data_IF_847916525557
#
_entry.id   IF_847916525557
#
_cell.length_a   1.000
_cell.length_b   1.000
_cell.length_c   1.000
_cell.angle_alpha   90.00
_cell.angle_beta   90.00
_cell.angle_gamma   90.00
#
_symmetry.space_group_name_H-M   'P 1'
#
loop_
_entity.id
_entity.type
_entity.pdbx_description
1 polymer ?
#
# COMPACT_ATOMS: atom_id res chain seq x y z
N UNK A 1 -16.01 -0.28 -10.00
CA UNK A 1 -15.17 0.66 -9.32
C UNK A 1 -15.66 2.06 -10.49
N UNK A 2 -15.01 1.92 -11.82
CA UNK A 2 -14.93 3.15 -12.90
C UNK A 2 -16.33 3.81 -13.02
N UNK A 3 -17.32 2.98 -13.42
CA UNK A 3 -18.87 3.50 -13.35
C UNK A 3 -19.08 3.71 -12.33
N UNK A 4 -19.00 3.85 -10.75
CA UNK A 4 -19.44 4.60 -9.55
C UNK A 4 -18.19 5.64 -9.78
N UNK A 5 -17.19 6.38 -9.93
CA UNK A 5 -16.42 7.46 -10.36
C UNK A 5 -17.22 8.33 -11.15
N UNK A 6 -17.17 7.88 -12.32
CA UNK A 6 -17.77 8.23 -13.44
C UNK A 6 -19.20 9.05 -13.04
N UNK A 7 -20.11 8.05 -12.28
CA UNK A 7 -21.70 8.50 -11.63
C UNK A 7 -20.98 9.26 -10.55
N UNK A 8 -20.14 9.72 -9.98
CA UNK A 8 -20.34 10.73 -8.96
C UNK A 8 -19.74 11.89 -9.47
N UNK A 9 -18.56 12.12 -10.62
CA UNK A 9 -17.83 12.89 -10.99
C UNK A 9 -19.28 13.94 -11.67
N UNK A 10 -19.69 13.03 -12.30
CA UNK A 10 -21.32 13.44 -13.29
C UNK A 10 -22.58 14.34 -12.26
N UNK A 11 -22.71 13.91 -11.08
CA UNK A 11 -23.00 13.69 -9.93
C UNK A 11 -22.56 15.24 -9.47
N UNK A 12 -21.35 15.62 -9.68
CA UNK A 12 -20.52 17.33 -8.72
C UNK A 12 -20.10 18.08 -9.85
N UNK A 13 -20.67 17.71 -11.30
CA UNK A 13 -20.53 18.32 -12.55
C UNK A 13 -18.94 18.58 -13.49
N UNK A 14 -18.74 17.47 -12.54
CA UNK A 14 -17.07 17.11 -12.83
C UNK A 14 -16.65 16.14 -14.24
N UNK A 15 -17.85 15.84 -14.82
CA UNK A 15 -18.11 14.78 -16.22
C UNK A 15 -16.67 14.84 -16.98
N UNK A 16 -15.88 16.45 -17.03
CA UNK A 16 -15.00 16.66 -17.75
C UNK A 16 -13.61 16.07 -17.55
N UNK A 17 -13.37 15.70 -16.34
CA UNK A 17 -12.20 14.97 -15.48
C UNK A 17 -11.95 13.78 -15.95
N UNK A 18 -10.75 13.47 -16.67
CA UNK A 18 -10.56 11.82 -17.25
C UNK A 18 -10.82 10.52 -16.23
N UNK A 19 -11.02 9.64 -16.33
CA UNK A 19 -11.31 8.64 -15.08
C UNK A 19 -10.40 7.62 -15.97
N UNK A 20 -9.11 7.60 -15.22
CA UNK A 20 -8.36 6.30 -16.06
C UNK A 20 -8.23 5.10 -15.46
N UNK A 21 -8.23 4.01 -15.76
CA UNK A 21 -8.03 2.87 -15.17
C UNK A 21 -6.90 1.89 -15.63
N UNK A 22 -6.10 1.30 -14.75
CA UNK A 22 -4.78 0.04 -14.99
C UNK A 22 -5.88 -1.04 -15.01
N UNK A 23 -6.44 -1.13 -15.89
CA UNK A 23 -7.43 -2.76 -15.81
C UNK A 23 -6.63 -3.15 -17.00
N UNK A 24 -6.25 -4.41 -16.55
CA UNK A 24 -5.08 -5.59 -16.82
C UNK A 24 -5.70 -5.98 -18.55
N UNK A 25 -6.86 -5.76 -18.90
CA UNK A 25 -7.55 -6.37 -19.98
C UNK A 25 -7.96 -5.29 -20.92
N UNK A 26 -6.80 -4.11 -20.73
CA UNK A 26 -6.46 -3.72 -22.08
C UNK A 26 -8.08 -2.61 -23.10
N UNK A 27 -8.81 -3.02 -22.22
CA UNK A 27 -10.35 -2.58 -23.01
C UNK A 27 -10.79 -1.12 -22.58
N UNK A 28 -10.08 -0.19 -22.28
CA UNK A 28 -9.75 1.27 -22.20
C UNK A 28 -8.65 1.76 -22.93
N UNK A 29 -8.60 2.44 -23.97
CA UNK A 29 -7.99 3.40 -24.65
C UNK A 29 -8.16 4.44 -23.58
N UNK A 30 -7.40 4.83 -22.93
CA UNK A 30 -7.10 6.73 -22.79
C UNK A 30 -6.12 7.21 -24.00
N UNK A 31 -6.70 8.15 -24.43
CA UNK A 31 -6.04 8.85 -25.36
C UNK A 31 -5.02 9.98 -24.46
N UNK A 32 -3.82 9.89 -24.53
CA UNK A 32 -2.91 10.55 -24.20
C UNK A 32 -1.86 9.95 -22.47
N UNK A 33 -2.52 8.26 -22.90
CA UNK A 33 -1.86 7.49 -21.50
C UNK A 33 -0.96 6.88 -21.89
N UNK A 34 0.19 6.51 -22.01
CA UNK A 34 0.71 5.21 -22.23
C UNK A 34 1.52 4.68 -20.80
N UNK A 35 1.79 2.99 -20.88
CA UNK A 35 2.33 2.88 -20.16
C UNK A 35 3.22 1.94 -20.27
N UNK A 36 4.33 2.60 -20.07
CA UNK A 36 5.71 2.69 -20.34
C UNK A 36 5.91 1.68 -19.55
N UNK A 37 7.02 0.56 -20.03
CA UNK A 37 7.61 -0.43 -18.80
C UNK A 37 8.28 0.01 -17.44
N UNK A 38 9.33 1.11 -18.08
CA UNK A 38 9.36 1.86 -16.80
C UNK A 38 8.19 2.20 -16.09
N UNK A 39 6.97 2.91 -16.32
CA UNK A 39 6.33 2.96 -15.65
C UNK A 39 5.47 1.99 -14.57
N UNK A 40 5.45 0.63 -15.57
CA UNK A 40 5.92 -0.56 -14.62
C UNK A 40 6.11 -0.97 -13.45
N UNK A 41 7.51 -0.93 -14.12
CA UNK A 41 8.32 -0.68 -12.95
C UNK A 41 8.56 -0.14 -11.54
N UNK A 42 8.42 1.27 -11.71
CA UNK A 42 8.42 2.30 -10.93
C UNK A 42 6.67 2.00 -10.06
N UNK A 43 5.75 1.79 -10.37
CA UNK A 43 4.92 1.12 -9.48
C UNK A 43 5.02 0.21 -8.92
N UNK A 44 5.50 -1.32 -9.41
CA UNK A 44 5.81 -2.24 -8.15
C UNK A 44 7.17 -1.77 -7.48
N UNK A 45 7.68 -0.98 -7.84
CA UNK A 45 8.76 -0.84 -6.35
C UNK A 45 7.84 -0.15 -5.84
N UNK A 46 7.10 1.22 -5.77
CA UNK A 46 6.18 2.03 -5.44
C UNK A 46 5.28 1.02 -4.59
N UNK A 47 4.41 0.03 -4.64
CA UNK A 47 3.62 -0.95 -4.21
C UNK A 47 4.50 -1.57 -3.04
N UNK A 48 5.83 -2.22 -3.68
CA UNK A 48 6.65 -2.45 -2.58
C UNK A 48 7.34 -1.89 -1.25
N UNK A 49 7.43 -0.41 -1.45
CA UNK A 49 8.23 0.50 -0.56
C UNK A 49 6.56 0.86 -0.15
N UNK A 50 5.59 1.08 -0.19
CA UNK A 50 4.27 1.16 0.10
C UNK A 50 4.05 -0.01 1.37
N UNK A 51 3.78 -0.86 0.72
CA UNK A 51 3.91 -2.18 1.76
C UNK A 51 4.95 -2.61 3.22
N UNK A 52 6.04 -2.04 2.46
CA UNK A 52 7.30 -2.05 3.60
C UNK A 52 6.62 -1.02 4.77
N UNK A 53 6.55 0.44 4.38
CA UNK A 53 6.38 1.11 5.03
C UNK A 53 4.97 1.01 6.11
N UNK A 54 3.91 0.58 5.31
CA UNK A 54 3.08 -0.07 6.23
C UNK A 54 3.10 -1.00 7.34
N UNK A 55 3.62 -2.20 6.90
CA UNK A 55 4.64 -3.67 8.15
C UNK A 55 5.23 -2.72 8.55
N UNK A 56 6.39 -1.99 8.39
CA UNK A 56 7.06 -1.48 9.64
C UNK A 56 6.72 -0.39 10.79
N UNK A 57 5.39 0.70 10.28
CA UNK A 57 4.55 1.59 11.08
C UNK A 57 4.16 0.55 11.65
N UNK A 58 3.09 -0.02 11.51
CA UNK A 58 2.03 -1.10 12.14
C UNK A 58 2.91 -1.40 12.88
N UNK A 59 3.74 -2.37 12.72
CA UNK A 59 4.65 -3.23 13.49
C UNK A 59 5.36 -2.51 15.27
N UNK A 60 5.93 -1.22 14.45
CA UNK A 60 6.27 -0.38 15.26
C UNK A 60 6.04 0.48 16.35
N UNK A 61 4.82 1.35 15.60
CA UNK A 61 4.27 2.28 16.51
C UNK A 61 3.21 1.68 17.35
N UNK A 62 2.81 0.59 17.60
CA UNK A 62 1.78 0.45 18.96
C UNK A 62 3.07 -0.20 20.36
N UNK A 63 4.03 0.12 20.35
CA UNK A 63 5.28 -0.02 21.28
C UNK A 63 5.96 0.87 21.11
N UNK A 64 5.83 2.06 20.54
CA UNK A 64 6.93 3.66 20.41
C UNK A 64 6.74 4.16 22.19
N UNK A 65 8.59 4.23 22.57
CA UNK A 65 8.33 4.91 23.89
C UNK A 65 8.24 6.36 23.57
N UNK A 66 8.21 7.29 22.74
CA UNK A 66 7.94 8.68 22.18
C UNK A 66 6.84 8.49 21.01
N UNK A 67 5.85 9.09 21.60
CA UNK A 67 4.31 9.35 20.70
C UNK A 67 4.68 9.77 19.61
N UNK A 68 4.55 8.99 18.50
CA UNK A 68 4.35 9.62 17.36
C UNK A 68 5.71 9.84 16.38
N UNK A 69 6.93 9.26 16.93
CA UNK A 69 7.86 9.04 16.48
C UNK A 69 7.76 8.36 15.15
N UNK A 70 7.28 6.99 15.15
CA UNK A 70 7.05 6.19 14.54
C UNK A 70 6.37 6.79 13.12
N UNK A 71 5.14 7.14 13.16
CA UNK A 71 4.73 8.31 12.14
C UNK A 71 5.25 9.64 11.69
N UNK A 72 6.50 10.11 12.63
CA UNK A 72 7.11 10.96 12.17
C UNK A 72 8.08 9.88 10.86
N UNK A 73 8.68 9.53 11.27
CA UNK A 73 9.83 8.09 10.62
C UNK A 73 9.23 7.81 9.63
N UNK A 74 7.67 7.61 9.29
CA UNK A 74 7.13 7.06 8.26
C UNK A 74 7.34 8.22 7.05
N UNK A 75 6.64 9.59 7.25
CA UNK A 75 6.39 10.26 6.29
C UNK A 75 8.03 10.90 6.28
N UNK A 76 8.88 10.91 7.20
CA UNK A 76 10.01 10.73 6.29
C UNK A 76 10.54 10.15 5.33
N UNK A 77 10.19 8.68 5.12
CA UNK A 77 10.60 7.89 4.26
C UNK A 77 9.24 7.49 2.93
N UNK A 78 8.04 8.52 3.41
CA UNK A 78 7.38 8.05 2.24
C UNK A 78 8.07 9.33 1.32
N UNK A 79 8.22 10.13 1.80
CA UNK A 79 8.95 11.71 0.66
C UNK A 79 10.14 10.84 0.75
N UNK A 80 10.99 10.62 1.09
CA UNK A 80 12.23 9.93 0.25
C UNK A 80 11.97 8.82 -0.94
N UNK A 81 10.75 8.40 -0.58
CA UNK A 81 10.62 6.91 -1.62
C UNK A 81 9.56 7.72 -2.87
N UNK A 82 9.01 9.14 -2.55
CA UNK A 82 8.42 9.42 -3.26
C UNK A 82 9.47 10.36 -4.38
N UNK A 83 10.34 11.55 -3.88
CA UNK A 83 11.43 11.67 -4.62
C UNK A 83 11.94 10.79 -5.38
N UNK A 84 12.56 9.93 -4.91
CA UNK A 84 13.16 8.50 -5.60
C UNK A 84 12.69 8.05 -6.51
N UNK A 85 11.53 8.11 -7.13
CA UNK A 85 10.74 7.10 -7.85
C UNK A 85 9.99 8.08 -8.91
N UNK A 86 9.98 9.46 -8.25
CA UNK A 86 9.92 10.65 -9.55
C UNK A 86 10.62 11.30 -9.91
N UNK A 87 12.10 11.55 -9.50
CA UNK A 87 13.52 11.94 -9.42
C UNK A 87 14.44 11.48 -11.15
N UNK A 88 14.68 12.23 -11.84
CA UNK A 88 15.42 11.33 -13.03
C UNK A 88 16.72 11.00 -12.87
N UNK A 89 17.43 11.81 -11.52
CA UNK A 89 18.66 11.60 -10.45
C UNK A 89 18.31 11.09 -9.30
N UNK A 90 17.62 9.90 -8.40
CA UNK A 90 16.96 9.47 -7.54
C UNK A 90 18.90 9.23 -6.52
N UNK A 91 18.35 10.09 -5.58
CA UNK A 91 19.64 10.10 -4.47
C UNK A 91 19.61 8.74 -3.85
N UNK A 92 18.72 7.74 -3.78
CA UNK A 92 18.62 6.68 -3.52
C UNK A 92 18.51 5.42 -4.29
N UNK A 93 19.33 4.14 -4.61
CA UNK A 93 18.77 3.19 -4.93
C UNK A 93 17.85 2.15 -4.11
N UNK A 94 16.80 1.80 -5.15
CA UNK A 94 15.73 0.87 -4.63
C UNK A 94 15.93 0.02 -3.09
N UNK A 95 17.42 -0.74 -3.75
CA UNK A 95 17.99 -1.72 -2.42
C UNK A 95 18.16 -0.61 -1.56
N UNK A 96 18.57 0.87 -1.46
CA UNK A 96 19.25 1.07 -0.63
C UNK A 96 17.94 1.98 0.47
N UNK A 97 16.87 2.37 -0.54
CA UNK A 97 15.25 2.62 0.39
C UNK A 97 14.96 1.61 1.49
N UNK A 98 15.10 0.35 0.82
CA UNK A 98 14.37 -0.76 1.72
C UNK A 98 15.15 -1.04 2.58
N UNK A 99 16.64 -1.39 2.76
CA UNK A 99 17.53 -1.04 3.86
C UNK A 99 17.64 -0.05 4.92
N UNK A 100 17.71 1.17 4.27
CA UNK A 100 17.19 2.37 5.41
C UNK A 100 15.90 2.85 6.11
N UNK A 101 14.93 1.96 5.18
CA UNK A 101 13.40 1.92 6.24
C UNK A 101 13.27 1.10 7.07
N UNK A 102 14.06 -0.24 7.26
CA UNK A 102 14.46 -1.20 8.10
C UNK A 102 15.05 -0.57 9.13
N UNK A 103 16.43 -0.39 8.78
CA UNK A 103 17.28 0.00 9.47
C UNK A 103 16.83 0.86 10.88
N UNK A 104 16.37 2.36 9.85
CA UNK A 104 15.22 3.01 11.32
C UNK A 104 14.55 2.77 11.51
N UNK A 105 13.23 2.12 11.01
CA UNK A 105 12.65 1.42 12.01
C UNK A 105 12.98 0.46 13.10
N UNK A 106 13.91 -0.15 13.36
CA UNK A 106 14.44 -1.05 13.91
C UNK A 106 15.39 -0.70 14.87
N UNK A 107 16.06 0.66 14.59
CA UNK A 107 16.58 1.41 15.75
C UNK A 107 15.74 2.44 16.32
N UNK A 108 14.38 2.32 16.47
CA UNK A 108 13.14 3.06 16.80
C UNK A 108 12.94 2.98 18.25
N UNK A 109 12.91 3.48 19.29
CA UNK A 109 13.08 3.12 20.71
C UNK A 109 11.29 2.78 20.73
N UNK A 110 11.60 1.10 21.43
CA UNK A 110 10.38 0.95 21.68
C UNK A 110 10.14 -0.04 22.92
N UNK A 111 9.18 0.21 23.17
CA UNK A 111 8.56 -1.17 24.97
C UNK A 111 8.82 -2.58 24.51
N UNK A 112 9.92 -2.80 24.45
CA UNK A 112 9.80 -4.47 24.60
C UNK A 112 9.16 -5.61 25.67
N UNK A 113 8.52 -4.95 26.49
CA UNK A 113 8.03 -5.46 27.71
C UNK A 113 6.61 -5.39 27.44
N UNK A 114 5.74 -4.86 26.30
CA UNK A 114 4.63 -5.12 25.88
C UNK A 114 4.44 -6.25 25.03
N UNK A 115 3.55 -6.85 25.42
CA UNK A 115 2.89 -7.85 24.65
C UNK A 115 1.33 -7.54 24.29
N UNK A 116 1.19 -6.99 22.99
CA UNK A 116 0.01 -6.54 22.21
C UNK A 116 -0.76 -7.97 21.62
N UNK A 117 -1.51 -8.10 21.48
CA UNK A 117 -2.46 -9.38 20.43
C UNK A 117 -2.61 -8.41 19.15
N UNK A 118 -2.13 -9.74 17.99
CA UNK A 118 -1.98 -9.53 17.24
C UNK A 118 -3.60 -9.30 16.27
N UNK A 119 -3.94 -8.46 15.80
CA UNK A 119 -5.13 -8.42 14.82
C UNK A 119 -4.97 -8.22 13.56
N UNK A 120 -5.53 -9.33 12.98
CA UNK A 120 -5.35 -9.18 11.08
C UNK A 120 -6.69 -8.62 10.70
N UNK A 121 -6.45 -7.45 9.81
CA UNK A 121 -6.86 -6.46 9.05
C UNK A 121 -7.22 -7.23 7.93
N UNK A 122 -8.63 -7.62 7.84
CA UNK A 122 -8.60 -8.20 6.13
C UNK A 122 -10.44 -8.09 5.39
N UNK A 123 -10.48 -8.32 4.11
CA UNK A 123 -11.33 -7.50 3.26
C UNK A 123 -11.26 -7.65 2.21
N UNK A 124 -12.25 -6.60 1.41
CA UNK A 124 -12.30 -6.32 0.20
C UNK A 124 -10.86 -5.10 0.24
N UNK A 125 -10.11 -5.49 -1.22
CA UNK A 125 -8.89 -4.23 -1.20
C UNK A 125 -9.10 -3.12 -1.35
N UNK A 126 -10.09 -2.19 -1.33
CA UNK A 126 -10.73 -1.03 -1.67
C UNK A 126 -10.41 -0.55 -0.13
N UNK A 127 -11.58 -1.16 0.91
CA UNK A 127 -11.59 -1.30 1.71
C UNK A 127 -10.99 -1.12 2.84
N UNK A 128 -9.77 -2.07 2.78
CA UNK A 128 -9.09 -2.80 3.51
C UNK A 128 -7.82 -1.52 3.71
N UNK A 129 -7.71 -0.97 2.71
CA UNK A 129 -6.49 -0.18 2.40
C UNK A 129 -6.97 1.18 2.25
N UNK A 130 -7.97 1.96 2.61
CA UNK A 130 -8.34 2.96 2.53
C UNK A 130 -9.17 3.20 3.70
N UNK A 131 -8.52 4.01 4.92
CA UNK A 131 -9.31 4.86 6.47
C UNK A 131 -10.06 5.04 6.43
N UNK A 132 -10.47 5.98 5.24
CA UNK A 132 -11.75 6.62 5.10
C UNK A 132 -13.05 5.74 5.05
N UNK A 133 -13.02 4.71 4.45
CA UNK A 133 -13.91 3.60 3.78
C UNK A 133 -13.94 2.20 4.55
N UNK A 134 -12.92 2.45 5.68
CA UNK A 134 -12.80 0.93 6.69
C UNK A 134 -13.04 1.65 8.47
N UNK A 135 -13.05 3.28 8.10
CA UNK A 135 -13.59 3.71 9.76
C UNK A 135 -12.64 3.69 10.42
N UNK A 136 -11.04 3.86 9.78
CA UNK A 136 -9.62 3.84 10.31
C UNK A 136 -9.82 2.92 11.59
N UNK A 137 -9.88 1.77 11.41
CA UNK A 137 -9.66 0.32 11.66
C UNK A 137 -8.42 0.20 12.53
N UNK A 138 -7.55 0.54 11.90
CA UNK A 138 -6.26 0.63 12.80
C UNK A 138 -5.74 1.08 13.56
N UNK A 139 -6.25 2.68 13.40
CA UNK A 139 -6.06 3.49 14.88
C UNK A 139 -7.17 2.87 16.07
N UNK A 140 -8.44 2.34 15.93
CA UNK A 140 -9.14 1.51 16.37
C UNK A 140 -8.37 0.75 16.92
N UNK A 141 -7.91 -0.40 16.50
CA UNK A 141 -7.10 -1.75 17.31
C UNK A 141 -6.32 -1.05 17.71
N UNK A 142 -5.01 -0.49 17.07
CA UNK A 142 -4.68 0.50 18.28
C UNK A 142 -4.34 0.72 19.69
N UNK A 143 -5.47 1.90 19.46
CA UNK A 143 -6.40 2.85 20.58
C UNK A 143 -6.92 1.56 21.70
N UNK A 144 -7.34 0.29 21.39
CA UNK A 144 -7.80 -0.44 22.46
C UNK A 144 -6.73 -1.44 22.77
N UNK A 145 -5.34 -1.03 22.22
CA UNK A 145 -4.19 -2.12 22.60
C UNK A 145 -3.96 -3.17 21.78
N UNK A 146 -4.41 -3.18 21.02
CA UNK A 146 -3.54 -4.22 19.66
C UNK A 146 -2.50 -4.04 18.84
N UNK A 147 -2.13 -4.88 18.17
CA UNK A 147 -0.93 -4.80 16.95
C UNK A 147 -1.55 -4.92 15.80
N UNK A 148 -2.53 -4.19 15.03
CA UNK A 148 -3.12 -3.60 13.74
C UNK A 148 -2.16 -5.08 12.75
N UNK A 149 -2.27 -6.10 11.66
CA UNK A 149 -1.82 -7.18 10.93
C UNK A 149 -2.46 -6.58 9.39
N UNK A 150 -2.39 -5.99 8.82
CA UNK A 150 -2.77 -5.81 7.53
C UNK A 150 -1.88 -6.45 6.49
N UNK A 151 -2.73 -7.13 5.97
CA UNK A 151 -1.47 -8.05 4.70
C UNK A 151 -1.24 -7.05 3.63
N UNK A 152 -0.08 -7.13 3.10
CA UNK A 152 0.68 -6.81 1.98
C UNK A 152 -0.44 -5.92 0.58
N UNK A 153 -0.43 -5.63 -0.15
CA UNK A 153 -1.27 -5.25 -1.42
C UNK A 153 -0.17 -6.16 -2.50
N UNK A 154 1.48 -6.23 -2.62
CA UNK A 154 1.94 -7.04 -3.32
C UNK A 154 1.28 -8.75 -2.94
N UNK A 155 0.74 -9.09 -1.37
CA UNK A 155 0.35 -10.43 -1.50
C UNK A 155 -0.77 -11.06 -1.95
N UNK A 156 -1.60 -9.58 -2.63
CA UNK A 156 -3.08 -9.83 -3.01
C UNK A 156 -2.95 -10.10 -4.57
N UNK A 157 -1.94 -9.26 -5.01
CA UNK A 157 -1.76 -9.68 -6.71
C UNK A 157 -1.06 -11.28 -6.99
N UNK A 158 0.04 -11.60 -5.99
CA UNK A 158 0.69 -12.72 -5.84
C UNK A 158 -0.57 -14.15 -5.53
N UNK A 159 -1.33 -13.56 -4.54
CA UNK A 159 -2.49 -14.56 -4.46
C UNK A 159 -3.50 -14.96 -5.25
N UNK A 160 -3.98 -13.88 -6.45
CA UNK A 160 -4.45 -13.81 -7.89
C UNK A 160 -4.04 -14.32 -8.67
N UNK A 161 -2.54 -14.81 -8.56
CA UNK A 161 -1.64 -15.42 -9.85
C UNK A 161 -1.65 -16.66 -9.27
N UNK A 162 -1.19 -17.07 -8.15
CA UNK A 162 -1.22 -18.31 -7.39
C UNK A 162 -2.84 -18.94 -7.50
N UNK A 163 -3.71 -18.60 -7.04
CA UNK A 163 -5.36 -18.94 -7.56
C UNK A 163 -5.34 -19.49 -9.02
N UNK A 164 -5.39 -18.27 -9.63
CA UNK A 164 -5.11 -19.15 -11.29
C UNK A 164 -4.49 -20.35 -11.85
N UNK A 165 -3.16 -20.30 -11.03
CA UNK A 165 -2.54 -21.31 -11.42
C UNK A 165 -3.06 -23.07 -10.41
N UNK A 166 -3.54 -22.71 -9.47
CA UNK A 166 -4.43 -23.68 -8.60
C UNK A 166 -5.47 -24.06 -9.31
N UNK A 167 -6.13 -22.82 -10.14
CA UNK A 167 -7.52 -23.38 -10.29
C UNK A 167 -7.25 -24.77 -12.29
N UNK A 168 -6.29 -23.84 -12.47
CA UNK A 168 -6.17 -24.52 -13.76
C UNK A 168 -4.98 -25.99 -13.43
N UNK A 169 -4.33 -26.46 -12.29
CA UNK A 169 -3.94 -27.68 -12.18
C UNK A 169 -4.88 -28.66 -11.52
N UNK A 170 -5.71 -27.99 -10.58
CA UNK A 170 -6.33 -29.02 -10.01
C UNK A 170 -8.03 -28.85 -9.99
N UNK A 171 -8.54 -27.89 -10.36
CA UNK A 171 -9.41 -28.12 -10.97
C UNK A 171 -10.06 -27.82 -12.75
N UNK A 172 -9.18 -27.99 -13.21
CA UNK A 172 -9.59 -27.95 -15.06
C UNK A 172 -10.02 -26.66 -15.58
N UNK A 173 -9.72 -25.76 -14.78
CA UNK A 173 -10.76 -24.44 -15.03
C UNK A 173 -9.68 -23.79 -15.85
N UNK A 174 -9.26 -23.69 -17.47
CA UNK A 174 -9.32 -22.31 -18.01
C UNK A 174 -9.82 -21.55 -18.24
#
# INVERSE_FOLDING_TARGET
YIAFIRRALKKAGLEHIPVISLNANGMETNEGFRISPSLLLDAAHGIVLGDLLMRCLYRVRPYELEKGSANALHRKWRDICIDSLTSEHPKYRYAQLCRGIVEDFDALPIDETLKKPRVGVVGEILVKYMPLANNHVVDLLEREGAEAVVPDLLDFFAATIYEQDFKHTHLGKG
#
